data_IF_242867857897
#
_entry.id   IF_242867857897
#
_cell.length_a   1.000
_cell.length_b   1.000
_cell.length_c   1.000
_cell.angle_alpha   90.00
_cell.angle_beta   90.00
_cell.angle_gamma   90.00
#
_symmetry.space_group_name_H-M   'P 1'
#
loop_
_entity.id
_entity.type
_entity.pdbx_description
1 polymer ?
#
# COMPACT_ATOMS: atom_id res chain seq x y z
N UNK A 1 -19.50 -24.30 22.34
CA UNK A 1 -18.56 -24.18 21.50
C UNK A 1 -17.45 -22.96 22.70
N UNK A 2 -17.13 -22.50 21.65
CA UNK A 2 -15.86 -21.67 22.58
C UNK A 2 -16.34 -20.51 22.30
N UNK A 3 -16.76 -19.40 23.35
CA UNK A 3 -16.95 -17.73 23.23
C UNK A 3 -16.03 -17.25 23.76
N UNK A 4 -15.31 -16.20 23.17
CA UNK A 4 -13.69 -15.96 23.46
C UNK A 4 -12.93 -16.36 24.45
N UNK A 5 -12.70 -17.83 23.90
CA UNK A 5 -12.05 -18.79 24.21
C UNK A 5 -12.07 -19.43 25.66
N UNK A 6 -13.16 -19.44 25.57
CA UNK A 6 -14.14 -20.30 27.05
C UNK A 6 -15.59 -21.50 26.52
N UNK A 7 -15.28 -22.44 27.49
CA UNK A 7 -16.38 -22.92 26.76
C UNK A 7 -17.90 -22.84 27.70
N UNK A 8 -18.69 -22.06 26.71
CA UNK A 8 -20.15 -21.64 27.09
C UNK A 8 -20.99 -23.02 26.11
N UNK A 9 -22.18 -23.05 27.17
CA UNK A 9 -23.64 -23.58 26.76
C UNK A 9 -24.40 -22.24 25.97
N UNK A 10 -24.46 -22.35 25.11
CA UNK A 10 -25.10 -21.12 24.19
C UNK A 10 -26.71 -21.65 23.37
N UNK A 11 -27.73 -21.16 23.45
CA UNK A 11 -28.65 -20.57 22.45
C UNK A 11 -28.64 -20.64 21.32
N UNK A 12 -29.70 -21.39 20.57
CA UNK A 12 -29.46 -21.02 19.10
C UNK A 12 -29.56 -19.24 18.53
N UNK A 13 -29.72 -18.34 19.07
CA UNK A 13 -29.65 -16.96 19.26
C UNK A 13 -28.32 -16.56 19.35
N UNK A 14 -27.52 -16.98 20.67
CA UNK A 14 -26.73 -16.36 20.54
C UNK A 14 -25.72 -17.35 19.83
N UNK A 15 -25.50 -18.29 19.61
CA UNK A 15 -25.17 -18.99 18.13
C UNK A 15 -24.94 -17.96 16.60
N UNK A 16 -26.23 -17.51 16.30
CA UNK A 16 -26.43 -16.86 15.30
C UNK A 16 -25.64 -15.39 14.83
N UNK A 17 -26.60 -14.56 16.82
CA UNK A 17 -25.43 -13.33 17.18
C UNK A 17 -23.79 -13.29 16.76
N UNK A 18 -22.97 -14.61 17.75
CA UNK A 18 -21.74 -14.88 17.78
C UNK A 18 -20.96 -14.79 16.73
N UNK A 19 -22.17 -15.53 15.09
CA UNK A 19 -21.36 -16.08 14.23
C UNK A 19 -21.78 -14.37 13.17
N UNK A 20 -22.82 -14.00 13.71
CA UNK A 20 -22.98 -12.36 12.87
C UNK A 20 -22.02 -11.56 13.13
N UNK A 21 -21.15 -11.30 14.44
CA UNK A 21 -20.45 -10.61 15.00
C UNK A 21 -18.90 -10.77 14.42
N UNK A 22 -18.79 -12.21 14.19
CA UNK A 22 -17.63 -12.74 13.25
C UNK A 22 -17.59 -12.20 12.20
N UNK A 23 -18.61 -12.62 11.57
CA UNK A 23 -18.71 -11.86 10.02
C UNK A 23 -18.46 -10.25 9.66
N UNK A 24 -19.40 -9.63 10.37
CA UNK A 24 -19.06 -7.64 10.54
C UNK A 24 -17.76 -7.57 10.68
N UNK A 25 -17.51 -8.58 11.44
CA UNK A 25 -15.61 -7.98 12.10
C UNK A 25 -14.45 -8.68 11.00
N UNK A 26 -14.92 -9.79 10.03
CA UNK A 26 -13.91 -10.35 9.13
C UNK A 26 -14.03 -9.08 7.87
N UNK A 27 -15.47 -8.47 7.76
CA UNK A 27 -16.12 -8.00 6.62
C UNK A 27 -15.12 -6.51 6.76
N UNK A 28 -14.94 -6.04 8.03
CA UNK A 28 -14.34 -5.20 8.43
C UNK A 28 -12.98 -4.92 7.86
N UNK A 29 -11.98 -6.19 8.81
CA UNK A 29 -10.93 -6.36 8.45
C UNK A 29 -10.49 -6.23 7.27
N UNK A 30 -11.16 -7.34 6.36
CA UNK A 30 -10.85 -7.41 4.53
C UNK A 30 -10.90 -5.99 4.56
N UNK A 31 -11.95 -5.03 4.51
CA UNK A 31 -12.22 -3.62 3.96
C UNK A 31 -10.97 -2.84 4.43
N UNK A 32 -10.45 -2.64 5.50
CA UNK A 32 -9.25 -2.30 6.07
C UNK A 32 -8.43 -2.50 5.51
N UNK A 33 -7.47 -3.73 5.20
CA UNK A 33 -7.00 -4.34 4.29
C UNK A 33 -6.70 -3.90 3.04
N UNK A 34 -7.91 -3.67 2.02
CA UNK A 34 -7.83 -3.23 0.72
C UNK A 34 -7.67 -1.65 0.60
N UNK A 35 -8.33 -1.10 2.00
CA UNK A 35 -8.31 0.08 1.51
C UNK A 35 -6.70 0.73 2.01
N UNK A 36 -6.00 -0.24 2.46
CA UNK A 36 -4.68 0.26 3.08
C UNK A 36 -4.16 0.05 1.19
N UNK A 37 -4.04 -1.66 1.07
CA UNK A 37 -2.94 -1.58 -0.26
C UNK A 37 -3.91 -0.28 -1.74
N UNK A 38 -4.89 -0.13 -1.76
CA UNK A 38 -5.54 0.80 -2.28
C UNK A 38 -4.59 2.10 -1.92
N UNK A 39 -4.81 2.51 -0.94
CA UNK A 39 -3.39 3.84 -0.57
C UNK A 39 -2.03 3.76 -1.13
N UNK A 40 -1.58 2.79 -0.55
CA UNK A 40 -0.22 2.45 -1.02
C UNK A 40 -0.12 2.14 -2.44
N UNK A 41 -1.20 1.89 -2.84
CA UNK A 41 -1.16 1.53 -5.23
C UNK A 41 -1.17 3.12 -5.03
N UNK A 42 -2.25 4.11 -4.96
CA UNK A 42 -2.22 5.66 -5.22
C UNK A 42 -1.10 6.24 -4.98
N UNK A 43 -0.73 6.05 -4.08
CA UNK A 43 1.19 7.09 -3.38
C UNK A 43 1.75 6.42 -4.33
N UNK A 44 2.31 5.06 -5.31
CA UNK A 44 2.97 4.96 -6.23
C UNK A 44 2.48 5.62 -7.58
N UNK A 45 1.14 5.67 -7.71
CA UNK A 45 0.79 5.95 -9.20
C UNK A 45 0.80 7.64 -8.83
N UNK A 46 1.08 8.03 -7.67
CA UNK A 46 1.05 9.77 -7.67
C UNK A 46 2.43 10.21 -7.91
N UNK A 47 3.76 9.21 -7.91
CA UNK A 47 4.89 9.43 -7.85
C UNK A 47 5.02 9.05 -9.20
N UNK A 48 4.62 8.10 -10.17
CA UNK A 48 4.57 7.55 -11.76
C UNK A 48 4.21 8.78 -12.51
N UNK A 49 2.89 9.38 -12.15
CA UNK A 49 2.29 10.75 -12.61
C UNK A 49 3.02 11.32 -12.67
N UNK A 50 3.64 11.81 -11.43
CA UNK A 50 4.81 12.99 -11.97
C UNK A 50 6.09 12.67 -12.71
N UNK A 51 6.47 11.51 -12.55
CA UNK A 51 7.79 10.81 -13.33
C UNK A 51 7.49 11.30 -14.85
N UNK A 52 5.93 10.98 -15.27
CA UNK A 52 5.34 11.04 -16.54
C UNK A 52 5.41 12.69 -17.24
N UNK A 53 5.16 13.49 -15.84
CA UNK A 53 5.03 14.98 -16.55
C UNK A 53 5.87 15.44 -16.54
N UNK A 54 7.58 14.63 -15.91
CA UNK A 54 9.20 15.34 -16.02
C UNK A 54 9.56 14.84 -16.62
N UNK A 55 9.30 13.54 -17.56
CA UNK A 55 9.94 12.53 -18.41
C UNK A 55 11.78 12.66 -18.56
N UNK A 56 12.10 13.54 -19.23
CA UNK A 56 13.03 14.21 -19.72
C UNK A 56 14.00 14.24 -18.44
N UNK A 57 13.50 15.34 -17.73
CA UNK A 57 14.41 15.74 -16.33
C UNK A 57 14.22 14.43 -15.67
N UNK A 58 13.97 13.53 -15.33
CA UNK A 58 13.94 12.25 -15.03
C UNK A 58 15.01 11.31 -15.77
N UNK A 59 14.85 11.22 -17.14
CA UNK A 59 15.86 10.33 -17.59
C UNK A 59 17.33 10.92 -17.43
N UNK A 60 17.37 12.41 -17.61
CA UNK A 60 18.79 12.87 -17.64
C UNK A 60 19.10 12.91 -15.70
N UNK A 61 18.39 12.87 -15.14
CA UNK A 61 18.51 13.00 -13.32
C UNK A 61 19.13 11.11 -13.23
N UNK A 62 19.18 9.87 -13.57
CA UNK A 62 18.70 8.85 -13.73
C UNK A 62 20.25 8.93 -14.59
N UNK A 63 20.48 9.26 -15.94
CA UNK A 63 21.75 8.99 -17.11
C UNK A 63 23.23 9.65 -16.27
N UNK A 64 22.67 10.74 -15.25
CA UNK A 64 23.47 11.21 -14.38
C UNK A 64 24.15 10.89 -13.40
N UNK A 65 23.60 10.28 -12.98
CA UNK A 65 23.91 8.89 -11.33
C UNK A 65 24.77 8.01 -12.03
N UNK A 66 25.70 8.24 -11.18
CA UNK A 66 26.94 7.25 -11.15
C UNK A 66 26.24 5.32 -10.33
N UNK A 67 25.22 5.88 -9.71
CA UNK A 67 24.51 4.56 -8.71
C UNK A 67 23.29 4.74 -8.91
N UNK A 68 21.94 3.77 -8.72
CA UNK A 68 20.78 3.74 -8.39
C UNK A 68 20.85 4.39 -7.24
N UNK A 69 21.51 3.92 -6.01
CA UNK A 69 21.69 4.42 -4.98
C UNK A 69 21.51 6.23 -5.01
N UNK A 70 22.41 7.04 -5.90
CA UNK A 70 22.26 8.29 -6.29
C UNK A 70 21.37 8.56 -6.62
N UNK A 71 20.67 8.55 -7.91
CA UNK A 71 19.16 7.90 -8.58
C UNK A 71 17.87 8.76 -7.26
N UNK A 72 17.77 7.08 -6.55
CA UNK A 72 16.97 7.53 -5.62
C UNK A 72 16.95 8.41 -5.03
N UNK A 73 18.05 9.02 -4.91
CA UNK A 73 18.42 9.66 -3.39
C UNK A 73 18.26 11.24 -4.13
N UNK A 74 18.90 11.54 -5.72
CA UNK A 74 18.69 12.75 -6.39
C UNK A 74 17.02 12.84 -6.71
N UNK A 75 16.07 11.68 -6.75
CA UNK A 75 14.74 12.07 -7.14
C UNK A 75 13.79 12.20 -6.41
N UNK A 76 14.50 11.76 -4.90
CA UNK A 76 13.73 12.19 -3.97
C UNK A 76 13.41 13.29 -3.59
N UNK A 77 15.06 14.08 -3.73
CA UNK A 77 15.22 15.26 -2.95
C UNK A 77 14.69 16.71 -4.09
N UNK A 78 14.83 16.23 -5.23
CA UNK A 78 14.42 17.06 -6.55
C UNK A 78 12.52 17.61 -7.12
N UNK A 79 11.92 15.72 -6.89
CA UNK A 79 10.61 15.66 -6.93
C UNK A 79 9.82 15.61 -5.81
N UNK A 80 10.69 15.41 -4.75
CA UNK A 80 9.67 15.41 -3.20
C UNK A 80 9.00 14.17 -3.23
N UNK A 81 9.57 13.03 -4.15
CA UNK A 81 9.45 11.85 -3.66
C UNK A 81 9.29 11.29 -2.68
N UNK A 82 8.68 10.01 -2.12
CA UNK A 82 9.45 9.62 -0.92
C UNK A 82 10.04 7.99 -1.85
N UNK A 83 10.68 7.48 -0.69
CA UNK A 83 11.92 6.32 -1.47
C UNK A 83 11.23 5.18 -2.30
N UNK A 84 9.91 5.15 -1.79
CA UNK A 84 8.95 3.76 -2.55
C UNK A 84 8.70 4.44 -3.86
N UNK A 85 8.67 5.61 -4.01
CA UNK A 85 7.59 6.28 -5.73
C UNK A 85 9.04 6.43 -6.10
N UNK A 86 10.32 6.86 -5.63
CA UNK A 86 11.56 6.83 -6.38
C UNK A 86 12.12 5.52 -7.10
N UNK A 87 11.82 4.33 -6.03
CA UNK A 87 12.01 3.29 -6.54
C UNK A 87 10.91 2.45 -7.64
N UNK A 88 9.79 2.70 -7.44
CA UNK A 88 9.38 2.35 -8.39
C UNK A 88 8.96 2.87 -9.55
N UNK A 89 10.08 4.20 -10.03
CA UNK A 89 10.27 4.67 -11.31
C UNK A 89 11.11 4.21 -11.31
N UNK A 90 12.87 4.16 -11.08
CA UNK A 90 13.64 3.27 -11.64
C UNK A 90 13.31 1.74 -11.60
N UNK A 91 12.35 1.19 -11.91
CA UNK A 91 11.84 -0.26 -11.79
C UNK A 91 11.04 0.19 -12.60
N UNK A 92 10.63 1.17 -13.53
CA UNK A 92 10.31 1.13 -15.07
C UNK A 92 10.44 0.59 -16.09
N UNK A 93 9.79 -0.26 -16.83
CA UNK A 93 10.09 -0.58 -17.61
C UNK A 93 9.61 0.56 -18.68
N UNK A 94 11.27 1.02 -19.86
CA UNK A 94 10.73 1.71 -21.42
C UNK A 94 9.98 0.66 -22.44
#
# INVERSE_FOLDING_TARGET
>A
ALVNGRPKLINLKEALVHYLEHQKTVVRRRTQYNLRKAKDRAHILEGLRIALDHIDEIISTIRESETDKVAMESLQQRFKLSEKQAQAILDMRL
#
